data_IF_401999647186
#
_entry.id   IF_401999647186
#
_cell.length_a   1.000
_cell.length_b   1.000
_cell.length_c   1.000
_cell.angle_alpha   90.00
_cell.angle_beta   90.00
_cell.angle_gamma   90.00
#
_symmetry.space_group_name_H-M   'P 1'
#
loop_
_entity.id
_entity.type
_entity.pdbx_description
1 polymer ?
#
# COMPACT_ATOMS: atom_id res chain seq x y z
N UNK A 1 -0.19 -14.62 -20.38
CA UNK A 1 -2.07 -15.01 -19.17
C UNK A 1 -1.07 -14.34 -18.53
N UNK A 2 -1.82 -13.29 -17.90
CA UNK A 2 -2.34 -13.19 -16.39
C UNK A 2 -2.87 -13.69 -15.87
N UNK A 3 -2.44 -14.32 -14.28
CA UNK A 3 -2.61 -15.06 -13.49
C UNK A 3 -3.55 -14.31 -12.68
N UNK A 4 -4.47 -14.35 -12.97
CA UNK A 4 -5.87 -13.49 -12.26
C UNK A 4 -5.73 -14.67 -10.78
N UNK A 5 -5.37 -13.84 -9.52
CA UNK A 5 -5.16 -14.41 -8.60
C UNK A 5 -6.50 -15.32 -7.77
N UNK A 6 -6.51 -15.90 -6.84
CA UNK A 6 -7.61 -17.04 -7.01
C UNK A 6 -9.49 -17.03 -7.16
N UNK A 7 -9.67 -17.72 -8.28
CA UNK A 7 -11.09 -17.53 -8.36
C UNK A 7 -12.15 -18.00 -7.83
N UNK A 8 -12.19 -17.26 -6.47
CA UNK A 8 -13.82 -16.84 -5.42
C UNK A 8 -14.57 -16.03 -6.45
N UNK A 9 -14.54 -16.13 -7.42
CA UNK A 9 -16.08 -15.02 -8.24
C UNK A 9 -16.84 -16.58 -8.35
N UNK A 10 -17.96 -16.80 -7.98
CA UNK A 10 -18.80 -17.66 -8.17
C UNK A 10 -19.31 -17.89 -10.01
N UNK A 11 -18.90 -18.93 -10.24
CA UNK A 11 -19.34 -19.34 -12.02
C UNK A 11 -20.83 -18.91 -12.32
N UNK A 12 -20.65 -17.97 -12.96
CA UNK A 12 -21.77 -17.26 -13.55
C UNK A 12 -22.23 -16.09 -13.65
N UNK A 13 -21.31 -15.11 -13.04
CA UNK A 13 -21.55 -13.89 -13.13
C UNK A 13 -19.98 -12.85 -13.57
N UNK A 14 -20.03 -12.35 -15.09
CA UNK A 14 -19.11 -11.65 -15.53
C UNK A 14 -19.12 -10.70 -16.04
N UNK A 15 -19.89 -9.70 -15.24
CA UNK A 15 -20.96 -8.68 -15.19
C UNK A 15 -21.00 -8.07 -13.61
N UNK A 16 -20.41 -7.21 -12.99
CA UNK A 16 -20.77 -6.60 -11.70
C UNK A 16 -21.32 -4.97 -12.30
N UNK A 17 -22.77 -4.56 -11.89
CA UNK A 17 -22.47 -3.37 -11.82
C UNK A 17 -22.56 -2.84 -10.47
N UNK A 18 -22.04 -1.25 -10.53
CA UNK A 18 -21.61 -0.48 -9.63
C UNK A 18 -22.00 0.54 -9.67
N UNK A 19 -22.92 1.14 -8.40
CA UNK A 19 -23.48 2.62 -8.25
C UNK A 19 -23.46 2.77 -6.90
N UNK A 20 -22.60 4.27 -6.89
CA UNK A 20 -22.60 4.36 -5.21
C UNK A 20 -22.03 5.98 -5.35
N UNK A 21 -21.89 6.84 -4.00
CA UNK A 21 -21.17 7.79 -3.72
C UNK A 21 -19.93 7.58 -3.14
N UNK A 22 -18.91 8.67 -3.72
CA UNK A 22 -17.52 8.46 -3.31
C UNK A 22 -17.01 9.88 -2.49
N UNK A 23 -16.78 10.02 -1.59
CA UNK A 23 -16.10 11.02 -1.04
C UNK A 23 -14.41 10.66 -0.65
N UNK A 24 -13.57 11.74 -1.49
CA UNK A 24 -12.58 11.89 -0.88
C UNK A 24 -11.87 13.12 -0.79
N UNK A 25 -10.74 13.36 0.62
CA UNK A 25 -10.27 14.38 0.81
C UNK A 25 -8.81 13.93 0.96
N UNK A 26 -8.04 14.77 0.62
CA UNK A 26 -6.70 14.79 0.26
C UNK A 26 -5.84 16.07 0.73
N UNK A 27 -4.93 16.13 1.53
CA UNK A 27 -4.04 17.28 1.96
C UNK A 27 -2.78 16.95 2.05
N UNK A 28 -2.08 17.37 0.93
CA UNK A 28 -0.60 17.19 0.29
C UNK A 28 0.00 18.46 0.70
N UNK A 29 1.34 18.44 1.67
CA UNK A 29 2.16 19.14 1.96
C UNK A 29 3.48 18.66 1.94
N UNK A 30 3.83 17.81 0.85
CA UNK A 30 4.99 16.89 0.28
C UNK A 30 5.60 17.89 -0.44
N UNK A 31 7.03 17.71 -0.11
CA UNK A 31 7.73 19.17 -1.41
C UNK A 31 8.70 17.83 -2.41
N UNK A 32 8.16 16.38 -2.31
CA UNK A 32 8.41 15.40 -3.89
C UNK A 32 7.59 14.28 -3.42
N UNK A 33 7.36 13.96 -4.53
CA UNK A 33 6.01 13.02 -4.79
C UNK A 33 6.50 11.52 -4.78
N UNK A 34 8.30 11.49 -4.75
CA UNK A 34 8.77 10.05 -4.88
C UNK A 34 9.64 9.91 -4.02
N UNK A 35 10.43 10.66 -3.78
CA UNK A 35 11.44 10.39 -2.07
C UNK A 35 11.36 11.98 -1.54
N UNK A 36 10.45 12.28 -0.77
CA UNK A 36 9.69 13.35 0.10
C UNK A 36 10.65 13.60 0.94
N UNK A 37 11.48 14.39 1.02
CA UNK A 37 12.52 14.89 2.40
C UNK A 37 11.46 15.95 3.26
N UNK A 38 10.78 16.43 2.89
CA UNK A 38 10.09 17.48 3.67
C UNK A 38 8.44 17.47 3.97
N UNK A 39 7.32 17.63 5.03
CA UNK A 39 5.92 17.68 4.39
C UNK A 39 5.37 16.55 4.94
N UNK A 40 4.10 16.27 4.87
CA UNK A 40 3.34 15.34 5.10
C UNK A 40 1.73 15.34 4.17
N UNK A 41 1.80 14.41 3.86
CA UNK A 41 0.32 13.94 3.06
C UNK A 41 -0.92 13.41 4.00
N UNK A 42 -2.07 13.54 3.84
CA UNK A 42 -3.04 12.65 4.81
C UNK A 42 -4.24 12.34 3.25
N UNK A 43 -5.03 11.31 3.51
CA UNK A 43 -6.42 11.09 2.69
C UNK A 43 -7.08 10.39 3.28
N UNK A 44 -8.49 10.75 3.29
CA UNK A 44 -9.40 9.90 3.45
C UNK A 44 -10.45 9.23 2.72
N UNK A 45 -10.56 8.04 2.71
CA UNK A 45 -11.75 7.84 1.26
C UNK A 45 -12.96 7.05 1.47
N UNK A 46 -14.15 7.32 1.37
CA UNK A 46 -15.08 6.61 1.93
C UNK A 46 -16.08 6.34 0.58
N UNK A 47 -16.45 5.27 0.56
CA UNK A 47 -17.52 4.90 -0.80
C UNK A 47 -18.12 3.58 -0.07
N UNK A 48 -19.57 4.66 -0.93
CA UNK A 48 -21.17 3.84 -0.46
C UNK A 48 -21.31 2.89 -1.42
N UNK A 49 -21.65 1.67 -1.59
CA UNK A 49 -21.89 0.97 -2.84
C UNK A 49 -23.81 1.05 -2.39
N UNK A 50 -24.69 1.31 -3.42
CA UNK A 50 -25.90 1.39 -2.90
C UNK A 50 -26.93 0.79 -4.37
N UNK A 51 -28.04 -0.19 -3.73
CA UNK A 51 -28.65 -0.72 -4.92
C UNK A 51 -29.63 0.03 -5.60
N UNK A 52 -30.20 0.93 -4.86
CA UNK A 52 -30.62 2.65 -5.55
C UNK A 52 -29.96 3.19 -6.88
N UNK A 53 -28.70 3.14 -6.91
CA UNK A 53 -27.90 3.64 -7.41
C UNK A 53 -27.40 2.87 -8.92
N UNK A 54 -28.22 1.47 -8.64
CA UNK A 54 -27.91 0.63 -9.64
C UNK A 54 -26.59 -0.38 -9.36
N UNK A 55 -26.40 -0.71 -8.02
CA UNK A 55 -24.98 -1.62 -7.66
C UNK A 55 -26.18 -2.78 -7.11
N UNK A 56 -25.10 -3.91 -7.16
CA UNK A 56 -25.22 -5.17 -7.05
C UNK A 56 -25.60 -5.48 -5.54
N UNK A 57 -24.79 -5.04 -4.82
CA UNK A 57 -24.36 -4.99 -3.49
C UNK A 57 -24.61 -3.90 -2.51
N UNK A 58 -25.07 -3.65 -1.52
CA UNK A 58 -25.05 -2.33 -0.45
C UNK A 58 -23.56 -2.71 0.12
N UNK A 59 -22.86 -2.30 0.46
CA UNK A 59 -21.64 -2.11 1.46
C UNK A 59 -21.00 -0.49 1.62
N UNK A 60 -20.19 -0.32 2.40
CA UNK A 60 -19.65 0.86 2.81
C UNK A 60 -18.22 0.61 3.50
N UNK A 61 -17.21 0.98 2.84
CA UNK A 61 -16.15 1.05 3.07
C UNK A 61 -14.65 2.40 2.87
N UNK A 62 -14.14 2.72 4.32
CA UNK A 62 -13.40 3.59 4.63
C UNK A 62 -11.71 3.17 4.27
N UNK A 63 -10.85 4.37 4.11
CA UNK A 63 -9.67 4.12 4.25
C UNK A 63 -8.99 5.19 4.58
N UNK A 64 -8.01 5.48 5.25
CA UNK A 64 -7.47 6.36 5.93
C UNK A 64 -5.93 6.35 5.67
N UNK A 65 -4.99 6.86 4.51
CA UNK A 65 -3.96 6.85 4.78
C UNK A 65 -2.88 8.50 4.90
N UNK A 66 -1.74 8.32 5.14
CA UNK A 66 -1.11 9.18 6.16
C UNK A 66 0.37 9.30 5.74
N UNK A 67 1.10 10.33 5.53
CA UNK A 67 2.57 9.33 5.54
C UNK A 67 3.22 11.49 5.83
N UNK A 68 4.69 11.45 6.47
CA UNK A 68 4.97 12.50 6.92
C UNK A 68 6.68 11.81 6.90
N UNK A 69 7.06 12.89 6.33
CA UNK A 69 8.95 12.81 6.09
C UNK A 69 9.11 14.18 6.27
N UNK A 70 10.58 14.05 7.29
CA UNK A 70 11.70 15.02 7.66
C UNK A 70 13.06 14.47 7.46
N UNK A 71 13.55 15.71 6.88
CA UNK A 71 15.34 15.75 6.19
C UNK A 71 15.77 16.52 7.32
N UNK A 72 17.21 15.95 7.74
CA UNK A 72 18.28 16.70 8.48
C UNK A 72 19.38 16.28 7.27
N UNK A 73 20.29 17.27 6.62
CA UNK A 73 21.28 16.99 5.67
C UNK A 73 20.71 15.97 5.06
N UNK A 74 21.90 14.96 5.00
CA UNK A 74 21.43 13.78 3.50
C UNK A 74 20.35 12.60 4.10
N UNK A 75 19.85 12.81 5.36
CA UNK A 75 19.16 11.97 6.27
C UNK A 75 17.83 11.97 6.35
N UNK A 76 16.80 11.48 5.79
CA UNK A 76 15.42 11.54 5.68
C UNK A 76 14.67 10.25 6.61
N UNK A 77 13.90 10.55 7.58
CA UNK A 77 12.73 9.76 8.12
C UNK A 77 11.56 9.88 7.42
N UNK A 78 10.91 9.10 6.89
CA UNK A 78 9.86 8.88 6.46
C UNK A 78 8.69 8.08 7.25
N UNK A 79 7.73 8.10 7.71
CA UNK A 79 6.67 7.74 8.11
C UNK A 79 5.48 7.46 7.40
N UNK A 80 5.03 5.98 7.75
CA UNK A 80 3.29 5.91 6.64
C UNK A 80 2.63 5.25 7.61
N UNK A 81 1.43 5.42 7.77
CA UNK A 81 -0.39 4.97 8.44
C UNK A 81 -1.05 4.50 7.18
N UNK A 82 -1.61 3.41 7.29
CA UNK A 82 -3.09 3.14 6.43
C UNK A 82 -3.43 2.35 7.68
N UNK A 83 -4.77 2.92 7.48
CA UNK A 83 -6.35 1.97 8.03
C UNK A 83 -7.74 2.15 7.13
N UNK A 84 -7.54 0.91 7.46
CA UNK A 84 -9.01 0.86 6.47
C UNK A 84 -10.24 -0.26 6.90
N UNK A 85 -11.51 0.04 6.55
CA UNK A 85 -12.13 -1.02 7.29
C UNK A 85 -13.51 -0.73 6.42
N UNK A 86 -14.76 -1.89 6.55
CA UNK A 86 -16.17 -1.61 5.87
C UNK A 86 -16.77 -0.74 7.18
N UNK A 87 -18.02 -0.60 7.00
CA UNK A 87 -18.91 0.32 8.19
C UNK A 87 -20.23 -0.68 8.32
N UNK A 88 -20.70 -0.59 9.02
CA UNK A 88 -22.10 -1.72 9.47
C UNK A 88 -21.62 -3.03 8.98
N UNK A 89 -22.80 -3.97 8.75
CA UNK A 89 -22.80 -5.59 9.05
C UNK A 89 -22.17 -6.23 7.74
N UNK A 90 -22.75 -5.43 6.74
CA UNK A 90 -22.25 -5.95 5.16
C UNK A 90 -21.42 -6.64 5.00
N UNK A 91 -20.66 -7.03 4.73
CA UNK A 91 -19.46 -7.85 3.68
C UNK A 91 -18.89 -6.72 2.98
N UNK A 92 -17.69 -6.58 2.94
CA UNK A 92 -16.99 -6.37 1.88
C UNK A 92 -17.07 -7.41 0.79
N UNK A 93 -17.28 -7.11 -0.92
CA UNK A 93 -17.34 -8.13 -1.79
C UNK A 93 -15.78 -8.23 -2.54
N UNK A 94 -15.56 -9.74 -2.08
CA UNK A 94 -14.37 -10.22 -2.90
C UNK A 94 -13.64 -9.48 -3.75
N UNK A 95 -13.95 -8.58 -4.88
CA UNK A 95 -13.20 -7.74 -5.92
C UNK A 95 -13.10 -6.47 -5.13
N UNK A 96 -13.63 -6.06 -3.70
CA UNK A 96 -13.37 -4.68 -3.30
C UNK A 96 -12.91 -4.52 -1.49
N UNK A 97 -12.19 -5.65 -2.01
CA UNK A 97 -11.36 -6.60 -0.48
C UNK A 97 -10.10 -5.69 -0.63
N UNK A 98 -9.58 -4.94 0.62
CA UNK A 98 -8.31 -5.01 0.71
C UNK A 98 -6.98 -5.67 -0.10
N UNK A 99 -6.23 -5.28 -0.95
CA UNK A 99 -5.03 -5.87 -1.23
C UNK A 99 -3.88 -5.33 -0.62
N UNK A 100 -2.65 -6.54 0.20
CA UNK A 100 -1.85 -5.45 0.23
C UNK A 100 -0.50 -6.98 0.94
N UNK A 101 0.61 -5.94 1.44
CA UNK A 101 1.53 -6.67 0.60
C UNK A 101 2.29 -6.34 -0.28
N UNK A 102 3.92 -6.21 -0.42
CA UNK A 102 4.77 -5.72 -1.49
C UNK A 102 5.92 -5.08 -0.57
N UNK A 103 6.51 -4.21 -1.65
CA UNK A 103 7.63 -3.75 -1.10
C UNK A 103 7.20 -2.23 -0.37
N UNK A 104 7.90 -2.05 0.79
CA UNK A 104 7.27 -1.14 1.20
C UNK A 104 6.12 -0.69 2.13
N UNK A 105 5.68 -1.75 1.48
CA UNK A 105 3.55 -2.30 2.06
C UNK A 105 3.89 -3.79 2.78
N UNK A 106 4.45 -4.23 3.87
CA UNK A 106 4.84 -5.65 4.41
C UNK A 106 5.25 -6.41 3.37
N UNK A 107 6.78 -5.66 3.40
CA UNK A 107 8.26 -6.89 2.80
C UNK A 107 7.96 -7.63 2.83
N UNK A 108 8.79 -8.85 1.81
CA UNK A 108 8.78 -9.81 2.37
C UNK A 108 7.27 -10.86 1.54
N UNK A 109 5.95 -10.29 1.65
CA UNK A 109 4.97 -11.20 1.18
C UNK A 109 5.12 -10.41 -0.19
N UNK A 110 4.66 -11.00 -1.39
CA UNK A 110 4.46 -10.69 -2.70
C UNK A 110 3.14 -9.32 -2.78
N UNK A 111 3.31 -8.72 -3.59
CA UNK A 111 2.52 -7.41 -4.05
C UNK A 111 0.91 -8.25 -4.25
N UNK A 112 0.04 -7.60 -3.13
CA UNK A 112 -1.28 -8.30 -3.18
C UNK A 112 -1.69 -9.53 -2.79
N UNK A 113 -0.28 -9.89 -1.64
CA UNK A 113 -1.11 -11.51 -1.59
C UNK A 113 -1.77 -11.68 -0.01
N UNK A 114 -1.92 -10.66 0.63
CA UNK A 114 -2.68 -10.14 1.67
C UNK A 114 -4.02 -9.61 1.12
N UNK A 115 -4.99 -10.43 1.78
CA UNK A 115 -6.67 -10.24 1.37
C UNK A 115 -6.96 -9.98 2.83
N UNK A 116 -8.46 -8.98 2.78
CA UNK A 116 -8.91 -8.88 3.44
C UNK A 116 -10.23 -7.78 4.21
N UNK A 117 -11.31 -8.08 4.67
CA UNK A 117 -12.13 -6.82 5.00
C UNK A 117 -11.75 -5.25 5.59
N UNK A 118 -10.66 -5.78 6.47
CA UNK A 118 -9.75 -4.48 7.74
C UNK A 118 -8.37 -4.57 6.59
N UNK A 119 -7.90 -2.99 7.27
CA UNK A 119 -6.20 -3.33 6.90
C UNK A 119 -5.95 -2.10 8.26
N UNK A 120 -4.70 -2.35 8.41
CA UNK A 120 -4.11 -1.54 9.40
C UNK A 120 -3.00 -1.91 9.47
N UNK A 121 -2.14 -0.56 8.79
CA UNK A 121 -0.34 -0.31 8.62
C UNK A 121 0.37 0.30 9.07
N UNK A 122 1.54 0.59 9.67
CA UNK A 122 2.55 1.38 9.91
C UNK A 122 3.64 1.17 9.57
N UNK A 123 4.84 1.66 8.79
CA UNK A 123 6.37 2.28 8.27
C UNK A 123 6.48 2.97 9.10
N UNK A 124 7.76 2.67 9.73
CA UNK A 124 9.19 4.07 9.25
C UNK A 124 10.41 3.39 8.33
N UNK A 125 10.46 4.00 7.76
CA UNK A 125 11.47 4.10 6.61
C UNK A 125 12.25 5.39 7.13
N UNK A 126 13.82 4.86 6.83
CA UNK A 126 14.97 5.86 6.59
C UNK A 126 15.97 5.59 5.50
N UNK A 127 15.57 7.03 4.77
CA UNK A 127 16.89 6.72 3.80
C UNK A 127 17.87 8.13 3.21
N UNK A 128 18.97 7.60 3.43
CA UNK A 128 19.96 8.34 3.31
C UNK A 128 20.88 8.20 1.44
N UNK A 129 20.65 10.09 1.35
CA UNK A 129 20.90 10.41 -0.06
C UNK A 129 22.75 10.18 -0.17
N UNK A 130 23.00 9.43 -1.33
CA UNK A 130 24.59 8.88 -1.30
C UNK A 130 25.04 10.06 -2.19
N UNK A 131 24.22 10.46 -3.39
CA UNK A 131 24.72 11.16 -4.44
C UNK A 131 23.58 12.64 -4.95
N UNK A 132 24.30 13.35 -5.36
CA UNK A 132 23.44 14.55 -5.96
C UNK A 132 24.69 14.28 -7.27
N UNK A 133 23.46 14.37 -8.32
CA UNK A 133 24.23 14.41 -9.98
C UNK A 133 23.61 15.20 -11.05
N UNK A 134 23.87 14.92 -11.90
CA UNK A 134 23.37 15.75 -12.80
C UNK A 134 22.65 14.83 -13.71
N UNK A 135 22.62 13.58 -13.94
CA UNK A 135 21.87 12.29 -14.99
C UNK A 135 21.12 12.21 -13.71
N UNK A 136 21.43 11.70 -12.22
CA UNK A 136 20.27 11.11 -11.76
C UNK A 136 20.17 12.49 -10.20
N UNK A 137 18.68 12.94 -10.31
CA UNK A 137 18.35 13.31 -9.56
C UNK A 137 18.77 13.38 -8.10
N UNK A 138 19.15 12.08 -8.02
CA UNK A 138 19.43 11.61 -6.32
C UNK A 138 20.05 9.93 -6.07
N UNK A 139 20.43 9.40 -5.60
CA UNK A 139 20.60 8.14 -5.21
C UNK A 139 20.79 7.84 -4.10
N UNK A 140 19.89 6.75 -3.43
CA UNK A 140 19.23 6.68 -1.92
C UNK A 140 19.99 5.27 -1.51
N UNK A 141 20.25 5.21 -0.27
CA UNK A 141 20.47 3.75 0.29
C UNK A 141 18.96 4.29 1.89
N UNK A 142 19.07 2.89 1.92
CA UNK A 142 17.74 2.99 2.71
C UNK A 142 17.52 1.38 3.85
N UNK A 143 16.18 1.54 4.40
CA UNK A 143 15.97 0.77 5.28
C UNK A 143 14.41 1.43 5.62
N UNK A 144 13.43 0.05 5.94
CA UNK A 144 11.86 0.01 6.48
C UNK A 144 11.71 -0.71 7.58
N UNK A 145 11.37 -0.68 8.48
CA UNK A 145 10.79 -1.75 9.55
C UNK A 145 8.84 -1.34 8.65
N UNK A 146 8.40 -2.56 9.32
CA UNK A 146 7.06 -2.33 8.91
C UNK A 146 5.84 -2.93 10.06
N UNK A 147 4.62 -3.03 10.48
CA UNK A 147 3.69 -3.42 10.91
C UNK A 147 2.36 -3.68 10.69
N UNK A 148 2.06 -4.35 10.18
CA UNK A 148 0.54 -4.17 9.89
C UNK A 148 -0.30 -5.47 10.03
N UNK A 149 -1.72 -5.07 10.05
CA UNK A 149 -2.72 -6.65 9.82
C UNK A 149 -3.69 -6.41 9.17
N UNK A 150 -3.82 -7.75 8.12
CA UNK A 150 -4.65 -7.43 7.66
C UNK A 150 -6.35 -8.51 8.41
N UNK A 151 -7.54 -8.13 8.37
CA UNK A 151 -8.38 -8.87 9.26
C UNK A 151 -9.75 -9.15 8.45
N UNK A 152 -9.88 -10.59 9.10
CA UNK A 152 -11.10 -11.00 8.26
C UNK A 152 -10.48 -11.22 6.64
N UNK A 153 -9.95 -12.31 7.03
CA UNK A 153 -8.41 -12.88 5.48
C UNK A 153 -9.73 -13.56 4.84
N UNK A 154 -9.82 -13.32 3.62
CA UNK A 154 -10.88 -14.18 2.58
C UNK A 154 -9.78 -15.64 2.58
N UNK A 155 -8.89 -15.45 2.49
CA UNK A 155 -8.23 -17.40 1.42
C UNK A 155 -7.82 -17.71 3.34
N UNK A 156 -8.64 -18.99 3.28
CA UNK A 156 -8.39 -19.68 4.70
C UNK A 156 -6.28 -19.88 4.61
N UNK A 157 -5.96 -19.79 5.90
CA UNK A 157 -4.70 -20.13 6.16
C UNK A 157 -4.02 -18.95 5.86
N UNK A 158 -4.11 -17.60 5.71
CA UNK A 158 -3.77 -16.81 5.36
C UNK A 158 -2.92 -16.00 6.64
N UNK A 159 -1.98 -15.69 7.14
CA UNK A 159 -1.52 -14.92 8.32
C UNK A 159 -2.49 -14.23 8.91
N UNK A 160 -2.43 -14.37 10.47
CA UNK A 160 -3.18 -13.66 11.12
C UNK A 160 -2.27 -13.23 12.27
N UNK A 161 -3.24 -11.82 13.01
CA UNK A 161 -2.38 -11.03 13.68
C UNK A 161 -1.32 -9.75 13.08
N UNK A 162 -0.49 -9.38 14.07
CA UNK A 162 0.35 -8.58 13.42
C UNK A 162 1.56 -9.01 13.10
N UNK A 163 1.29 -8.63 11.32
CA UNK A 163 2.45 -9.04 10.86
C UNK A 163 3.69 -8.20 10.69
N UNK A 164 5.02 -8.70 11.35
CA UNK A 164 5.88 -7.86 10.89
C UNK A 164 6.92 -7.77 10.25
N UNK A 165 7.68 -6.91 9.36
CA UNK A 165 8.82 -6.50 8.23
C UNK A 165 9.67 -6.00 8.40
N UNK A 166 10.68 -6.25 7.46
CA UNK A 166 11.83 -5.19 7.36
C UNK A 166 12.38 -5.41 5.72
N UNK A 167 12.51 -4.07 5.42
CA UNK A 167 13.66 -3.98 4.19
C UNK A 167 14.63 -3.48 3.89
N UNK A 168 15.78 -3.40 3.06
CA UNK A 168 16.79 -2.79 2.49
C UNK A 168 16.54 -2.75 1.23
N UNK A 169 16.69 -1.04 0.63
CA UNK A 169 16.66 -0.99 -0.58
C UNK A 169 18.11 0.04 -0.94
N UNK A 170 18.38 -0.08 -2.40
CA UNK A 170 18.98 0.97 -2.93
C UNK A 170 17.83 1.64 -4.22
N UNK A 171 18.11 3.04 -4.49
CA UNK A 171 17.21 3.71 -4.66
C UNK A 171 17.70 5.05 -6.13
N UNK A 172 17.01 5.45 -7.12
CA UNK A 172 17.93 6.08 -7.74
C UNK A 172 16.10 7.04 -8.18
N UNK A 173 16.82 8.90 -8.29
CA UNK A 173 15.61 9.89 -8.92
C UNK A 173 15.87 9.92 -10.47
N UNK A 174 15.28 9.55 -11.60
CA UNK A 174 15.81 9.60 -12.53
C UNK A 174 14.56 10.42 -13.83
N UNK A 175 15.40 10.76 -14.62
CA UNK A 175 14.34 12.00 -15.87
C UNK A 175 12.79 10.71 -16.15
N UNK A 176 12.96 9.07 -16.14
CA UNK A 176 12.41 8.40 -16.03
C UNK A 176 11.32 7.81 -14.91
N UNK A 177 11.75 8.35 -14.05
CA UNK A 177 10.76 8.10 -12.98
C UNK A 177 12.06 7.51 -11.42
N UNK A 178 11.83 7.44 -10.45
CA UNK A 178 12.16 6.52 -9.72
C UNK A 178 12.84 5.28 -9.38
N UNK A 179 13.96 4.40 -9.50
CA UNK A 179 14.35 3.10 -9.25
C UNK A 179 14.38 2.78 -8.10
N UNK A 180 13.79 1.57 -7.81
CA UNK A 180 14.14 1.24 -6.86
C UNK A 180 14.72 -0.63 -6.85
N UNK A 181 15.72 -1.15 -5.86
CA UNK A 181 16.36 -1.95 -6.07
C UNK A 181 16.23 -2.64 -4.47
N UNK A 182 15.32 -3.22 -4.41
CA UNK A 182 15.00 -4.14 -2.78
C UNK A 182 15.05 -5.52 -2.23
N UNK A 183 15.34 -5.69 -1.03
CA UNK A 183 15.18 -7.09 -0.37
C UNK A 183 14.47 -6.83 0.65
N UNK A 184 12.74 -7.56 1.09
CA UNK A 184 11.75 -7.37 1.97
C UNK A 184 12.32 -8.29 2.49
N UNK A 185 11.86 -9.00 3.72
CA UNK A 185 11.93 -10.41 4.91
C UNK A 185 10.86 -9.62 6.30
N UNK A 186 9.74 -10.80 5.95
CA UNK A 186 8.46 -11.06 7.22
C UNK A 186 8.94 -11.84 8.14
N UNK A 187 8.79 -12.04 9.19
CA UNK A 187 8.99 -12.35 10.86
C UNK A 187 8.43 -14.03 10.22
N UNK A 188 7.83 -14.33 9.49
CA UNK A 188 7.17 -15.79 9.59
C UNK A 188 7.87 -16.32 8.55
N UNK A 189 9.24 -15.79 7.89
CA UNK A 189 10.01 -16.49 7.09
C UNK A 189 9.85 -15.72 5.60
N UNK A 190 8.58 -15.29 5.24
CA UNK A 190 8.45 -15.17 3.86
C UNK A 190 9.64 -13.92 3.30
N UNK A 191 9.82 -13.61 2.40
CA UNK A 191 10.94 -12.95 2.18
C UNK A 191 10.51 -13.16 0.29
N UNK A 192 11.14 -11.45 -0.30
CA UNK A 192 11.36 -11.15 -1.68
C UNK A 192 11.68 -10.15 -1.87
N UNK A 193 12.43 -10.43 -3.84
CA UNK A 193 13.46 -9.47 -3.66
C UNK A 193 12.48 -8.87 -5.32
N UNK A 194 12.65 -7.14 -4.97
CA UNK A 194 11.71 -6.63 -5.87
C UNK A 194 12.95 -5.11 -6.95
N UNK A 195 12.52 -5.62 -7.87
CA UNK A 195 12.92 -4.07 -8.84
C UNK A 195 11.01 -3.63 -9.09
N UNK A 196 11.66 -2.40 -9.13
CA UNK A 196 10.33 -1.03 -9.31
C UNK A 196 11.07 -0.03 -10.00
N UNK A 197 10.31 0.21 -11.02
CA UNK A 197 10.57 1.84 -12.53
C UNK A 197 9.02 2.35 -12.61
N UNK A 198 9.44 3.95 -11.56
CA UNK A 198 8.33 4.85 -11.64
C UNK A 198 7.78 4.59 -9.65
N UNK A 199 6.51 4.56 -9.57
CA UNK A 199 6.37 5.00 -7.75
C UNK A 199 6.13 3.33 -7.32
N UNK A 200 6.87 3.15 -6.35
CA UNK A 200 6.48 1.58 -5.41
C UNK A 200 5.46 1.89 -4.81
N UNK A 201 4.80 2.57 -4.52
CA UNK A 201 3.72 3.09 -3.44
C UNK A 201 3.10 4.46 -3.43
#
# INVERSE_FOLDING_TARGET
KLDTGPQYLSPGSSKIDAGGYRLRLVLDRLDSVTFPRNGWRSGLHVYDSNTALGADINYTKWDLDGTAAYTFGNHTFNFALKAGGKVGANPLPNYDQFQWGGFLQQSGYKTGQLYGENLTFGRAMYYHRILKGTILEGAYGGFSLEAGRVGNPLVPGSPEGLLKSASVFVAADSPIGPAYLGYGRAKDGNDSFYFYLGRAF
#
